data_IF_285736791926
#
_entry.id   IF_285736791926
#
_cell.length_a   1.000
_cell.length_b   1.000
_cell.length_c   1.000
_cell.angle_alpha   90.00
_cell.angle_beta   90.00
_cell.angle_gamma   90.00
#
_symmetry.space_group_name_H-M   'P 1'
#
loop_
_entity.id
_entity.type
_entity.pdbx_description
1 polymer ?
#
# COMPACT_ATOMS: atom_id res chain seq x y z
N UNK A 1 6.51 -37.84 -6.04
CA UNK A 1 7.07 -36.21 -5.29
C UNK A 1 5.46 -36.07 -3.98
N UNK A 2 6.48 -36.17 -3.42
CA UNK A 2 5.61 -36.10 -1.73
C UNK A 2 5.05 -34.61 -1.50
N UNK A 3 3.41 -34.62 -0.99
CA UNK A 3 3.09 -34.03 -0.25
C UNK A 3 3.69 -32.84 0.56
N UNK A 4 4.68 -33.34 1.54
CA UNK A 4 5.90 -32.83 2.38
C UNK A 4 6.94 -32.28 1.44
N UNK A 5 6.89 -32.28 0.21
CA UNK A 5 8.23 -32.23 -0.29
C UNK A 5 7.03 -30.19 -1.11
N UNK A 6 5.98 -30.58 -1.52
CA UNK A 6 5.49 -29.16 -1.86
C UNK A 6 5.01 -28.66 -1.10
N UNK A 7 4.76 -28.61 0.91
CA UNK A 7 4.73 -28.23 1.50
C UNK A 7 6.01 -27.51 1.86
N UNK A 8 7.60 -27.95 1.90
CA UNK A 8 8.18 -27.74 1.61
C UNK A 8 8.18 -26.33 1.01
N UNK A 9 8.38 -26.25 0.06
CA UNK A 9 8.34 -25.70 -1.36
C UNK A 9 7.40 -24.28 -1.22
N UNK A 10 6.18 -24.52 -0.57
CA UNK A 10 5.46 -23.67 -0.19
C UNK A 10 6.21 -22.50 0.72
N UNK A 11 6.63 -23.44 1.69
CA UNK A 11 7.21 -22.72 3.09
C UNK A 11 8.63 -22.17 2.71
N UNK A 12 8.94 -22.08 1.84
CA UNK A 12 10.29 -21.97 1.34
C UNK A 12 10.75 -20.33 0.61
N UNK A 13 9.12 -19.52 0.02
CA UNK A 13 9.17 -18.46 -0.40
C UNK A 13 9.23 -17.15 0.65
N UNK A 14 9.91 -16.53 0.38
CA UNK A 14 9.58 -15.03 1.23
C UNK A 14 8.32 -14.35 1.11
N UNK A 15 7.71 -13.37 1.16
CA UNK A 15 7.02 -12.39 1.33
C UNK A 15 7.91 -10.70 1.03
N UNK A 16 7.62 -10.21 -0.23
CA UNK A 16 8.34 -8.81 -0.66
C UNK A 16 7.42 -7.96 -0.34
N UNK A 17 7.73 -7.14 0.88
CA UNK A 17 7.00 -5.86 0.96
C UNK A 17 8.01 -4.39 1.41
N UNK A 18 7.57 -3.53 0.57
CA UNK A 18 8.15 -2.48 0.41
C UNK A 18 7.28 -0.60 0.56
N UNK A 19 7.73 0.24 1.12
CA UNK A 19 7.24 1.20 1.03
C UNK A 19 7.94 2.63 0.48
N UNK A 20 7.68 2.86 -0.02
CA UNK A 20 8.23 4.38 -0.78
C UNK A 20 7.75 5.47 -0.66
N UNK A 21 8.21 6.89 -0.50
CA UNK A 21 8.03 7.62 -0.72
C UNK A 21 8.37 7.86 -2.66
N UNK A 22 7.09 8.43 -3.44
CA UNK A 22 7.65 8.59 -4.63
C UNK A 22 7.96 9.65 -5.25
N UNK A 23 7.36 10.52 -4.79
CA UNK A 23 7.57 12.42 -5.09
C UNK A 23 6.95 12.59 -6.43
N UNK A 24 5.22 12.10 -6.66
CA UNK A 24 5.32 12.22 -8.12
C UNK A 24 4.82 10.41 -8.77
N UNK A 25 4.13 10.33 -9.18
CA UNK A 25 4.30 8.97 -9.98
C UNK A 25 3.51 8.91 -11.49
N UNK A 26 3.51 10.48 -11.80
CA UNK A 26 3.02 10.34 -13.48
C UNK A 26 4.27 10.27 -14.24
N UNK A 27 5.45 11.14 -13.76
CA UNK A 27 6.48 11.14 -14.65
C UNK A 27 7.75 9.41 -14.47
N UNK A 28 7.03 8.74 -13.47
CA UNK A 28 8.06 7.62 -13.44
C UNK A 28 8.11 7.03 -15.05
N UNK A 29 8.56 6.16 -15.38
CA UNK A 29 8.72 5.63 -16.54
C UNK A 29 9.10 4.01 -16.53
N UNK A 30 8.93 3.37 -17.63
CA UNK A 30 8.10 2.15 -17.37
C UNK A 30 9.71 1.06 -16.34
N UNK A 31 10.91 1.67 -16.49
CA UNK A 31 12.12 1.05 -15.75
C UNK A 31 11.76 1.11 -14.09
N UNK A 32 10.71 1.93 -13.90
CA UNK A 32 10.50 2.09 -12.15
C UNK A 32 9.18 0.76 -12.28
N UNK A 33 8.58 0.82 -12.84
CA UNK A 33 7.30 -0.02 -12.98
C UNK A 33 7.81 -1.86 -12.67
N UNK A 34 8.60 -1.44 -13.87
CA UNK A 34 9.51 -3.22 -13.52
C UNK A 34 9.94 -3.60 -12.43
N UNK A 35 10.63 -2.60 -11.72
CA UNK A 35 11.37 -2.61 -10.58
C UNK A 35 10.28 -2.80 -9.02
N UNK A 36 8.92 -2.25 -9.76
CA UNK A 36 7.71 -2.14 -8.54
C UNK A 36 7.29 -4.06 -8.90
N UNK A 37 7.38 -4.52 -10.17
CA UNK A 37 6.44 -6.15 -10.30
C UNK A 37 7.11 -6.63 -9.35
N UNK A 38 8.73 -6.86 -9.14
CA UNK A 38 9.42 -7.17 -8.12
C UNK A 38 8.86 -7.65 -6.75
N UNK A 39 8.29 -7.20 -6.48
CA UNK A 39 7.93 -6.76 -5.00
C UNK A 39 6.12 -7.61 -4.93
N UNK A 40 6.12 -8.07 -3.80
CA UNK A 40 4.36 -8.60 -3.54
C UNK A 40 3.46 -7.60 -3.34
N UNK A 41 4.13 -7.11 -2.70
CA UNK A 41 3.01 -5.75 -1.97
C UNK A 41 4.01 -4.33 -1.99
N UNK A 42 3.31 -3.26 -2.42
CA UNK A 42 4.00 -1.94 -2.16
C UNK A 42 3.17 -1.01 -1.98
N UNK A 43 3.29 0.06 -0.89
CA UNK A 43 2.78 1.03 -0.32
C UNK A 43 3.99 2.22 -0.84
N UNK A 44 2.87 3.25 -1.72
CA UNK A 44 3.79 4.74 -2.15
C UNK A 44 2.73 5.48 -1.61
N UNK A 45 3.64 6.61 -1.23
CA UNK A 45 3.03 7.88 -0.59
C UNK A 45 3.96 8.95 -1.68
N UNK A 46 2.75 10.28 -1.21
CA UNK A 46 3.37 11.45 -2.08
C UNK A 46 3.55 11.15 -3.16
N UNK A 47 2.38 10.12 -3.93
CA UNK A 47 1.92 9.90 -4.92
C UNK A 47 1.56 11.32 -6.15
N UNK A 48 1.15 12.43 -5.41
CA UNK A 48 0.14 13.84 -5.72
C UNK A 48 -0.65 12.95 -7.04
N UNK A 49 -1.20 12.30 -7.48
CA UNK A 49 -2.28 11.60 -8.77
C UNK A 49 -3.47 11.58 -7.77
N UNK A 50 -4.14 12.42 -8.23
CA UNK A 50 -5.42 12.88 -7.84
C UNK A 50 -6.39 11.69 -8.51
N UNK A 51 -7.97 11.27 -7.23
CA UNK A 51 -8.73 10.45 -8.19
C UNK A 51 -9.05 10.59 -9.66
N UNK A 52 -9.15 11.55 -10.28
CA UNK A 52 -9.82 11.89 -11.25
C UNK A 52 -8.57 11.40 -12.41
N UNK A 53 -7.36 11.54 -11.87
CA UNK A 53 -5.99 10.93 -13.02
C UNK A 53 -6.25 9.81 -13.06
N UNK A 54 -6.40 8.79 -11.79
CA UNK A 54 -6.37 7.35 -12.01
C UNK A 54 -6.39 6.43 -13.36
N UNK A 55 -8.19 6.64 -13.72
CA UNK A 55 -8.40 5.76 -15.17
C UNK A 55 -7.39 6.08 -15.98
N UNK A 56 -6.49 7.09 -16.32
CA UNK A 56 -5.46 7.64 -17.13
C UNK A 56 -4.14 7.01 -16.88
N UNK A 57 -4.03 6.59 -15.70
CA UNK A 57 -3.01 6.11 -15.27
C UNK A 57 -2.85 4.58 -15.05
N UNK A 58 -4.34 3.91 -14.80
CA UNK A 58 -4.15 2.50 -14.94
C UNK A 58 -3.71 1.54 -15.68
N UNK A 59 -3.82 2.11 -16.74
CA UNK A 59 -2.96 1.76 -18.22
C UNK A 59 -0.91 1.60 -17.95
N UNK A 60 -0.66 2.69 -17.25
CA UNK A 60 0.81 2.29 -17.39
C UNK A 60 0.98 1.34 -15.98
N UNK A 61 0.24 1.31 -15.11
CA UNK A 61 0.70 0.41 -14.25
C UNK A 61 1.12 -1.22 -13.93
N UNK A 62 1.67 -1.98 -13.68
CA UNK A 62 1.46 -3.56 -13.18
C UNK A 62 0.00 -3.82 -13.17
N UNK A 63 -0.37 -4.25 -14.53
CA UNK A 63 -1.83 -5.48 -14.38
C UNK A 63 -1.89 -6.53 -13.45
N UNK A 64 -0.68 -7.11 -13.19
CA UNK A 64 -0.11 -7.88 -12.14
C UNK A 64 -0.83 -7.74 -10.79
N UNK A 65 -1.13 -6.38 -10.35
CA UNK A 65 -1.51 -6.32 -9.25
C UNK A 65 -2.78 -5.80 -8.97
N UNK A 66 -3.66 -5.69 -7.95
CA UNK A 66 -4.41 -5.27 -7.50
C UNK A 66 -4.20 -4.01 -6.68
N UNK A 67 -4.99 -2.67 -7.53
CA UNK A 67 -4.26 -1.35 -7.40
C UNK A 67 -4.74 -0.52 -6.31
N UNK A 68 -4.63 -0.21 -4.99
CA UNK A 68 -5.73 0.77 -4.47
C UNK A 68 -5.12 2.00 -4.08
N UNK A 69 -6.37 3.22 -4.54
CA UNK A 69 -5.85 4.73 -4.09
C UNK A 69 -6.78 5.50 -3.78
N UNK A 70 -5.93 6.24 -2.61
CA UNK A 70 -6.02 7.28 -2.05
C UNK A 70 -5.83 8.76 -3.08
N UNK A 71 -6.63 9.46 -3.48
CA UNK A 71 -6.09 10.62 -4.39
C UNK A 71 -5.84 11.75 -3.25
N UNK A 72 -4.63 12.38 -3.86
CA UNK A 72 -4.03 13.60 -3.80
C UNK A 72 -5.01 14.50 -3.54
N UNK A 73 -4.71 15.46 -2.56
CA UNK A 73 -5.52 16.86 -2.33
C UNK A 73 -5.07 18.13 -2.82
N UNK A 74 -6.10 18.78 -3.70
CA UNK A 74 -5.31 20.27 -3.81
C UNK A 74 -5.15 21.22 -2.58
N UNK A 75 -4.33 21.93 -2.67
CA UNK A 75 -3.72 22.33 -1.56
C UNK A 75 -3.58 23.54 -2.34
N UNK A 76 -3.76 25.33 -2.35
CA UNK A 76 -2.95 26.12 -2.33
C UNK A 76 -1.09 26.51 -1.50
N UNK A 77 -0.51 26.23 -2.15
CA UNK A 77 1.43 26.43 -1.48
C UNK A 77 1.16 27.40 -2.12
N UNK A 78 1.15 28.92 -1.72
CA UNK A 78 1.48 30.16 -2.07
C UNK A 78 0.66 30.61 -2.60
N UNK A 79 0.92 31.23 -3.85
CA UNK A 79 0.32 31.56 -5.32
C UNK A 79 -0.19 30.26 -6.63
N UNK A 80 0.18 29.31 -5.90
CA UNK A 80 -0.27 28.32 -6.80
C UNK A 80 -0.88 27.07 -6.40
N UNK A 81 -1.77 25.92 -7.23
CA UNK A 81 -2.56 24.98 -6.69
C UNK A 81 -1.39 23.88 -6.62
N UNK A 82 -1.42 23.18 -5.85
CA UNK A 82 -0.24 22.01 -6.12
C UNK A 82 -1.24 20.91 -5.41
N UNK A 83 -1.02 19.50 -6.14
CA UNK A 83 -1.29 18.09 -5.89
C UNK A 83 -0.57 17.78 -4.75
N UNK A 84 -1.03 17.01 -3.17
CA UNK A 84 -0.47 17.01 -2.08
C UNK A 84 -0.75 15.71 -1.57
N UNK A 85 0.08 15.26 -0.94
CA UNK A 85 0.07 13.52 -0.40
C UNK A 85 -0.44 12.75 -1.73
N UNK A 86 -1.47 11.73 -1.35
CA UNK A 86 -1.59 10.53 -1.86
C UNK A 86 -0.89 9.48 -1.69
N UNK A 87 -1.51 8.23 -1.60
CA UNK A 87 -1.30 6.55 -1.20
C UNK A 87 -1.95 5.84 -2.34
N UNK A 88 -0.82 5.31 -3.52
CA UNK A 88 -0.81 4.32 -3.92
C UNK A 88 -0.79 2.75 -2.99
N UNK A 89 -1.58 1.35 -3.10
CA UNK A 89 -1.12 0.38 -2.62
C UNK A 89 -1.38 -0.72 -3.76
N UNK A 90 -0.61 -1.65 -4.06
CA UNK A 90 -0.28 -2.51 -4.95
C UNK A 90 -0.62 -3.77 -4.12
N UNK A 91 -1.07 -4.60 -4.13
CA UNK A 91 -1.03 -6.51 -3.89
C UNK A 91 -0.61 -6.95 -4.75
N UNK A 92 0.06 -8.01 -4.72
CA UNK A 92 0.25 -8.93 -6.30
C UNK A 92 -0.81 -10.14 -5.82
N UNK A 93 -1.55 -10.06 -7.07
CA UNK A 93 -3.07 -11.12 -7.77
C UNK A 93 -2.29 -12.29 -6.98
N UNK A 94 -3.55 -12.90 -6.48
CA UNK A 94 -3.37 -14.32 -5.01
C UNK A 94 -3.18 -13.95 -3.96
N UNK A 95 -2.61 -13.01 -3.62
CA UNK A 95 -2.22 -12.60 -2.18
C UNK A 95 -3.66 -12.20 -1.30
N UNK A 96 -4.52 -11.37 -2.16
CA UNK A 96 -5.63 -11.30 -1.61
C UNK A 96 -6.65 -11.97 -0.68
N UNK A 97 -7.00 -11.68 0.16
CA UNK A 97 -8.27 -12.68 0.62
C UNK A 97 -9.59 -11.64 0.96
N UNK A 98 -9.77 -10.76 0.92
CA UNK A 98 -10.98 -9.94 1.05
C UNK A 98 -11.22 -8.46 0.78
N UNK A 99 -12.40 -8.16 0.32
CA UNK A 99 -12.27 -6.62 -0.53
C UNK A 99 -12.78 -5.77 0.60
N UNK A 100 -12.22 -5.88 1.99
CA UNK A 100 -12.66 -4.93 3.09
C UNK A 100 -11.25 -4.57 3.39
N UNK A 101 -10.73 -3.03 2.82
CA UNK A 101 -10.24 -2.29 3.46
C UNK A 101 -10.88 -1.16 3.95
N UNK A 102 -9.62 -0.69 4.60
CA UNK A 102 -10.13 0.95 5.63
C UNK A 102 -9.07 1.51 4.66
N UNK A 103 -10.64 2.70 4.03
CA UNK A 103 -9.50 4.04 3.97
C UNK A 103 -9.95 4.90 4.49
N UNK A 104 -8.54 5.56 5.53
CA UNK A 104 -8.59 6.87 6.08
C UNK A 104 -8.03 7.78 5.67
N UNK A 105 -8.03 9.16 5.82
CA UNK A 105 -7.11 9.91 5.90
C UNK A 105 -6.09 9.89 5.89
N UNK A 106 -4.92 9.74 4.65
CA UNK A 106 -3.19 9.61 4.91
C UNK A 106 -3.64 8.30 5.67
N UNK A 107 -4.04 7.18 5.75
CA UNK A 107 -3.88 5.33 5.60
C UNK A 107 -4.62 4.55 5.38
N UNK A 108 -3.80 4.07 4.82
CA UNK A 108 -4.52 3.06 3.71
C UNK A 108 -4.36 1.28 4.57
N UNK A 109 -5.36 0.59 4.79
CA UNK A 109 -5.36 -0.94 5.45
C UNK A 109 -5.42 -1.62 3.92
N UNK A 110 -4.35 -2.89 3.92
CA UNK A 110 -5.22 -3.90 2.88
C UNK A 110 -4.80 -5.12 3.64
N UNK A 111 -5.37 -6.31 3.46
CA UNK A 111 -5.27 -7.45 3.94
C UNK A 111 -5.03 -8.56 3.19
N UNK A 112 -3.61 -9.01 3.38
CA UNK A 112 -3.46 -10.41 2.37
C UNK A 112 -3.46 -11.40 3.31
N UNK A 113 -3.42 -12.83 2.40
CA UNK A 113 -3.47 -14.37 2.90
C UNK A 113 -1.50 -14.30 2.15
N UNK A 114 -0.81 -14.59 3.41
CA UNK A 114 0.74 -15.67 3.07
C UNK A 114 0.86 -16.67 3.98
N UNK A 115 1.01 -18.10 3.46
CA UNK A 115 1.37 -18.76 4.17
C UNK A 115 0.40 -19.51 4.90
N UNK A 116 -1.29 -19.96 5.02
CA UNK A 116 -2.52 -19.92 5.39
C UNK A 116 -2.76 -18.85 6.64
N UNK A 117 -1.48 -17.75 6.59
CA UNK A 117 -2.06 -16.57 7.73
C UNK A 117 -2.45 -14.97 7.33
N UNK A 118 -2.98 -14.58 8.20
CA UNK A 118 -3.72 -13.36 7.67
C UNK A 118 -2.74 -12.20 7.98
N UNK A 119 -2.53 -11.18 6.73
CA UNK A 119 -1.51 -10.08 7.51
C UNK A 119 -2.19 -8.87 7.05
N UNK A 120 -1.85 -7.74 7.84
CA UNK A 120 -2.11 -6.10 7.76
C UNK A 120 -1.32 -5.72 7.35
N UNK A 121 -1.63 -4.83 6.02
CA UNK A 121 -0.21 -3.73 5.77
C UNK A 121 -0.98 -3.04 5.62
N UNK A 122 -0.22 -1.69 6.43
CA UNK A 122 -0.48 -0.28 6.35
C UNK A 122 0.29 0.65 5.96
N UNK A 123 0.06 1.45 4.39
CA UNK A 123 0.57 2.30 4.02
C UNK A 123 -0.04 4.17 4.71
N UNK A 124 1.20 4.74 5.30
CA UNK A 124 0.27 5.68 6.29
C UNK A 124 1.62 7.04 6.12
N UNK A 125 0.71 8.06 5.79
CA UNK A 125 1.71 9.31 5.22
C UNK A 125 1.34 10.42 6.27
N UNK A 126 2.03 10.64 7.13
CA UNK A 126 2.43 11.37 8.59
C UNK A 126 2.76 13.00 8.27
N UNK A 127 1.28 12.99 8.15
CA UNK A 127 1.32 15.28 8.06
C UNK A 127 0.30 15.34 9.42
N UNK A 128 1.20 14.82 10.25
CA UNK A 128 0.96 15.91 11.93
C UNK A 128 1.03 14.77 12.86
N UNK A 129 -0.48 14.52 13.45
CA UNK A 129 0.17 13.93 15.04
C UNK A 129 -0.14 12.65 14.69
N UNK A 130 0.96 11.97 15.17
CA UNK A 130 0.89 10.61 14.89
C UNK A 130 0.44 9.70 16.11
N UNK A 131 -0.01 10.24 17.20
CA UNK A 131 -1.07 9.59 18.03
C UNK A 131 -2.10 9.45 17.49
N UNK A 132 -2.98 10.48 16.67
CA UNK A 132 -4.34 10.37 16.02
C UNK A 132 -4.53 9.11 15.23
N UNK A 133 -3.00 8.89 14.28
CA UNK A 133 -3.09 7.89 13.76
C UNK A 133 -2.71 6.52 14.28
N UNK A 134 -1.86 6.29 15.20
CA UNK A 134 -1.56 5.28 16.43
C UNK A 134 -3.10 4.81 16.85
N UNK A 135 -4.29 5.73 16.88
CA UNK A 135 -5.18 5.22 17.48
C UNK A 135 -6.45 4.81 16.23
N UNK A 136 -6.25 5.06 14.82
CA UNK A 136 -7.04 4.32 14.28
C UNK A 136 -6.13 3.49 13.55
N UNK A 137 -5.18 3.16 14.03
CA UNK A 137 -4.80 1.88 14.04
C UNK A 137 -4.92 0.82 14.53
N UNK A 138 -5.16 1.09 15.91
CA UNK A 138 -5.32 0.43 17.06
C UNK A 138 -7.10 0.22 16.95
N UNK A 139 -7.94 1.18 16.45
CA UNK A 139 -9.37 0.84 16.10
C UNK A 139 -9.46 -0.48 15.52
N UNK A 140 -9.07 -0.46 14.22
CA UNK A 140 -8.91 -1.51 13.73
C UNK A 140 -8.72 -2.81 14.10
N UNK A 141 -7.69 -2.73 15.04
CA UNK A 141 -6.86 -4.28 15.52
C UNK A 141 -8.25 -5.11 16.52
N UNK A 142 -9.65 -5.15 16.71
CA UNK A 142 -10.49 -5.51 17.48
C UNK A 142 -11.04 -6.49 16.65
N UNK A 143 -10.78 -7.81 16.12
CA UNK A 143 -11.26 -8.90 15.64
C UNK A 143 -11.26 -10.34 16.64
N UNK A 144 -12.14 -10.80 17.30
CA UNK A 144 -11.15 -11.99 18.87
C UNK A 144 -10.87 -13.40 17.81
N UNK A 145 -9.74 -13.61 18.36
CA UNK A 145 -9.54 -15.53 18.38
C UNK A 145 -8.31 -15.53 16.85
N UNK A 146 -7.81 -14.75 16.05
CA UNK A 146 -6.77 -15.10 15.29
C UNK A 146 -5.52 -14.27 15.45
N UNK A 147 -3.84 -14.90 15.50
CA UNK A 147 -3.32 -14.44 15.81
C UNK A 147 -2.70 -13.16 14.26
N UNK A 148 -3.23 -11.99 14.40
CA UNK A 148 -3.02 -11.06 13.37
C UNK A 148 -1.38 -10.80 13.30
N UNK A 149 -0.73 -10.56 12.10
CA UNK A 149 0.50 -9.55 11.66
C UNK A 149 0.13 -8.38 11.04
N UNK A 150 0.66 -8.04 11.43
CA UNK A 150 0.96 -5.91 11.14
C UNK A 150 2.18 -6.20 10.36
N UNK A 151 2.66 -5.85 9.24
CA UNK A 151 3.71 -4.16 8.75
C UNK A 151 2.99 -2.99 8.71
N UNK A 152 3.61 -2.10 9.35
CA UNK A 152 3.32 -0.62 9.06
C UNK A 152 4.72 -0.27 8.59
N UNK A 153 4.20 0.40 7.10
CA UNK A 153 5.19 1.93 6.63
C UNK A 153 4.38 3.15 6.88
N UNK A 154 5.39 3.84 7.80
CA UNK A 154 4.74 4.85 7.97
C UNK A 154 6.23 6.24 7.32
N UNK A 155 5.67 7.16 6.44
CA UNK A 155 6.72 7.99 6.10
C UNK A 155 5.85 9.12 6.25
N UNK A 156 7.34 10.09 7.02
CA UNK A 156 7.07 11.44 7.28
C UNK A 156 7.94 12.04 6.75
N UNK A 157 7.66 13.24 6.12
CA UNK A 157 8.41 14.56 5.61
C UNK A 157 9.03 15.31 6.89
N UNK A 158 10.11 15.56 6.85
CA UNK A 158 10.80 16.74 7.66
C UNK A 158 10.46 18.06 7.22
N UNK A 159 9.65 19.40 7.41
CA UNK A 159 9.75 20.12 7.17
C UNK A 159 10.87 21.19 7.15
#
# INVERSE_FOLDING_TARGET
>A
MGRREEERKEQEGSLKIGFWNVAGVKEKQEGFWERIKEWDVVGLVETWLKQEEWEKMKNRVPKKFNWSIQGAKKERVGRKERAIGGIMMEVREGLEEEEEWVEEESLMIREVRWKKEKWRLATVYVSGNLDKMMGKIKSVKEEEGRKERWIVGAISMRE
#
